data_IF_679456528358
#
_entry.id   IF_679456528358
#
_cell.length_a   1.000
_cell.length_b   1.000
_cell.length_c   1.000
_cell.angle_alpha   90.00
_cell.angle_beta   90.00
_cell.angle_gamma   90.00
#
_symmetry.space_group_name_H-M   'P 1'
#
loop_
_entity.id
_entity.type
_entity.pdbx_description
1 polymer ?
#
# COMPACT_ATOMS: atom_id res chain seq x y z
N UNK A 1 -2.87 39.92 -7.31
CA UNK A 1 -2.38 39.26 -9.05
C UNK A 1 -2.72 37.94 -8.92
N UNK A 2 -3.48 37.62 -9.51
CA UNK A 2 -4.31 36.56 -9.44
C UNK A 2 -3.19 35.01 -10.40
N UNK A 3 -3.19 33.83 -9.85
CA UNK A 3 -2.45 33.01 -10.47
C UNK A 3 -2.40 32.90 -11.42
N UNK A 4 -3.67 32.72 -12.31
CA UNK A 4 -3.85 32.96 -13.81
C UNK A 4 -3.24 34.04 -14.27
N UNK A 5 -2.96 35.19 -13.62
CA UNK A 5 -2.52 36.51 -14.79
C UNK A 5 -0.95 35.97 -14.62
N UNK A 6 -0.19 35.39 -13.64
CA UNK A 6 1.12 35.72 -14.15
C UNK A 6 1.52 34.52 -15.38
N UNK A 7 0.96 33.68 -15.56
CA UNK A 7 1.17 33.26 -17.00
C UNK A 7 0.42 33.01 -17.77
N UNK A 8 -0.13 34.38 -17.68
CA UNK A 8 -0.81 34.92 -19.02
C UNK A 8 -2.02 34.01 -19.71
N UNK A 9 -2.43 33.50 -19.19
CA UNK A 9 -3.50 32.42 -19.10
C UNK A 9 -4.86 32.83 -19.75
N UNK A 10 -5.64 34.22 -19.97
CA UNK A 10 -6.30 34.91 -20.07
C UNK A 10 -6.12 34.94 -22.17
N UNK A 11 -5.11 35.36 -22.43
CA UNK A 11 -4.69 35.27 -23.80
C UNK A 11 -4.97 34.12 -24.59
N UNK A 12 -4.51 33.19 -23.98
CA UNK A 12 -4.60 31.60 -24.39
C UNK A 12 -5.86 30.99 -24.44
N UNK A 13 -6.63 31.34 -23.49
CA UNK A 13 -8.36 30.99 -23.28
C UNK A 13 -9.19 32.13 -24.13
N UNK A 14 -8.71 33.26 -24.82
CA UNK A 14 -9.26 33.99 -25.41
C UNK A 14 -9.07 33.21 -26.57
N UNK A 15 -7.93 33.41 -26.92
CA UNK A 15 -7.48 32.19 -28.33
C UNK A 15 -8.18 31.59 -28.85
N UNK A 16 -8.20 30.50 -27.64
CA UNK A 16 -8.79 28.90 -27.45
C UNK A 16 -10.32 29.23 -28.03
N UNK A 17 -11.04 30.48 -27.78
CA UNK A 17 -12.60 30.32 -27.78
C UNK A 17 -13.25 30.93 -29.08
N UNK A 18 -11.99 31.78 -29.73
CA UNK A 18 -11.82 32.05 -31.75
C UNK A 18 -11.63 30.66 -31.87
N UNK A 19 -11.09 30.07 -31.86
CA UNK A 19 -11.00 28.55 -32.74
C UNK A 19 -11.91 27.30 -32.12
N UNK A 20 -12.52 27.90 -31.05
CA UNK A 20 -13.42 26.27 -30.98
C UNK A 20 -14.74 26.10 -32.06
N UNK A 21 -14.18 25.03 -32.75
CA UNK A 21 -15.10 24.25 -33.80
C UNK A 21 -16.17 23.66 -33.04
N UNK A 22 -17.37 24.51 -33.81
CA UNK A 22 -18.82 23.83 -33.14
C UNK A 22 -18.83 22.32 -33.47
N UNK A 23 -19.16 21.50 -32.34
CA UNK A 23 -19.00 20.04 -32.18
C UNK A 23 -20.10 19.51 -33.07
N UNK A 24 -20.06 18.06 -33.73
CA UNK A 24 -20.94 17.56 -34.75
C UNK A 24 -22.27 17.19 -33.92
N UNK A 25 -23.20 17.48 -34.80
CA UNK A 25 -24.93 16.98 -33.81
C UNK A 25 -24.83 15.32 -33.60
N UNK A 26 -24.04 14.69 -34.44
CA UNK A 26 -23.87 13.20 -33.93
C UNK A 26 -22.99 13.06 -32.61
N UNK A 27 -21.88 13.59 -32.58
CA UNK A 27 -21.24 13.79 -31.29
C UNK A 27 -21.69 14.06 -30.24
N UNK A 28 -22.54 15.27 -30.24
CA UNK A 28 -23.70 15.70 -29.51
C UNK A 28 -24.67 14.51 -29.01
N UNK A 29 -25.43 14.19 -29.74
CA UNK A 29 -26.20 12.74 -29.48
C UNK A 29 -25.65 11.87 -28.99
N UNK A 30 -24.68 11.10 -29.21
CA UNK A 30 -23.69 10.55 -28.40
C UNK A 30 -23.45 10.71 -27.36
N UNK A 31 -23.00 11.90 -26.90
CA UNK A 31 -22.65 12.20 -25.73
C UNK A 31 -24.11 12.18 -24.42
N UNK A 32 -25.20 13.21 -24.71
CA UNK A 32 -26.39 12.59 -24.72
C UNK A 32 -26.95 11.36 -24.30
N UNK A 33 -26.86 10.57 -25.15
CA UNK A 33 -27.03 8.82 -24.87
C UNK A 33 -26.75 7.93 -23.86
N UNK A 34 -24.89 8.45 -23.75
CA UNK A 34 -23.82 8.06 -22.65
C UNK A 34 -24.29 9.12 -21.11
N UNK A 35 -24.65 9.81 -21.16
CA UNK A 35 -24.82 10.89 -20.12
C UNK A 35 -26.54 10.41 -19.48
N UNK A 36 -27.29 9.91 -20.49
CA UNK A 36 -28.88 8.96 -19.56
C UNK A 36 -28.04 7.70 -19.43
N UNK A 37 -27.10 6.94 -20.24
CA UNK A 37 -26.73 5.27 -19.87
C UNK A 37 -26.06 5.86 -18.18
N UNK A 38 -25.67 7.34 -18.16
CA UNK A 38 -24.63 7.55 -16.88
C UNK A 38 -25.92 7.98 -15.53
N UNK A 39 -26.93 8.00 -16.17
CA UNK A 39 -27.67 9.14 -14.71
C UNK A 39 -28.19 7.36 -14.39
N UNK A 40 -27.04 7.27 -12.78
CA UNK A 40 -27.48 7.03 -11.71
C UNK A 40 -28.72 7.43 -11.28
N UNK A 41 -30.01 6.08 -10.84
CA UNK A 41 -30.91 7.08 -10.04
C UNK A 41 -30.42 7.17 -8.90
N UNK A 42 -30.83 7.17 -7.08
CA UNK A 42 -30.26 7.72 -6.38
C UNK A 42 -30.37 6.21 -6.02
N UNK A 43 -28.91 6.06 -5.91
CA UNK A 43 -27.69 4.80 -5.38
C UNK A 43 -28.55 4.64 -4.03
N UNK A 44 -28.99 3.23 -3.82
CA UNK A 44 -29.98 2.84 -2.97
C UNK A 44 -28.97 2.81 -1.81
N UNK A 45 -29.11 2.97 -0.67
CA UNK A 45 -28.33 3.25 0.34
C UNK A 45 -27.86 2.22 1.05
N UNK A 46 -26.55 1.99 0.46
CA UNK A 46 -25.95 0.68 0.41
C UNK A 46 -25.93 0.54 2.64
N UNK A 47 -26.05 -0.37 3.20
CA UNK A 47 -25.73 -0.22 4.48
C UNK A 47 -24.48 -0.48 4.74
N UNK A 48 -23.71 0.65 5.47
CA UNK A 48 -22.38 0.77 5.99
C UNK A 48 -21.94 -0.63 5.79
N UNK A 49 -20.66 -0.95 5.20
CA UNK A 49 -20.19 -2.97 5.75
C UNK A 49 -19.57 -2.26 6.90
N UNK A 50 -19.98 -3.52 7.58
CA UNK A 50 -18.97 -3.36 8.63
C UNK A 50 -17.36 -3.56 8.48
N UNK A 51 -17.30 -3.21 9.90
CA UNK A 51 -15.41 -3.15 9.84
C UNK A 51 -14.89 -3.92 9.27
N UNK A 52 -15.22 -5.78 8.75
CA UNK A 52 -14.91 -6.59 8.52
C UNK A 52 -14.94 -7.05 7.14
N UNK A 53 -15.92 -6.32 6.73
CA UNK A 53 -16.38 -6.05 5.00
C UNK A 53 -15.31 -5.05 4.46
N UNK A 54 -15.56 -3.85 5.10
CA UNK A 54 -14.57 -3.27 4.73
C UNK A 54 -13.10 -3.43 4.67
N UNK A 55 -12.76 -4.16 5.61
CA UNK A 55 -11.24 -4.70 5.46
C UNK A 55 -11.52 -5.81 4.55
N UNK A 56 -12.05 -6.43 4.04
CA UNK A 56 -12.09 -7.43 3.06
C UNK A 56 -12.25 -7.07 1.48
N UNK A 57 -12.93 -5.83 1.62
CA UNK A 57 -12.94 -5.34 0.42
C UNK A 57 -11.46 -4.00 0.66
N UNK A 58 -11.20 -3.80 0.86
CA UNK A 58 -9.76 -3.22 0.94
C UNK A 58 -8.83 -3.94 0.69
N UNK A 59 -8.71 -4.94 1.05
CA UNK A 59 -7.44 -6.09 1.24
C UNK A 59 -7.61 -6.79 -0.48
N UNK A 60 -8.63 -6.39 -1.35
CA UNK A 60 -8.95 -6.92 -2.54
C UNK A 60 -8.91 -8.49 -2.41
N UNK A 61 -9.67 -8.96 -1.45
CA UNK A 61 -10.29 -10.66 -1.50
C UNK A 61 -9.54 -11.68 -0.94
N UNK A 62 -9.82 -13.11 -1.70
CA UNK A 62 -8.80 -13.57 -1.37
C UNK A 62 -7.48 -14.17 -1.92
N UNK A 63 -7.12 -13.31 -2.96
CA UNK A 63 -5.60 -13.08 -3.37
C UNK A 63 -4.27 -12.94 -2.15
N UNK A 64 -5.17 -11.98 -1.77
CA UNK A 64 -4.34 -11.32 -0.72
C UNK A 64 -3.98 -12.38 0.26
N UNK A 65 -5.36 -12.76 0.83
CA UNK A 65 -4.85 -13.72 1.95
C UNK A 65 -4.20 -14.56 1.87
N UNK A 66 -4.20 -15.31 0.39
CA UNK A 66 -3.26 -16.40 -0.14
C UNK A 66 -1.83 -15.51 -0.05
N UNK A 67 -1.71 -14.57 -0.53
CA UNK A 67 -0.36 -13.81 -0.68
C UNK A 67 0.29 -13.97 1.03
N UNK A 68 -0.43 -13.62 1.89
CA UNK A 68 0.12 -13.39 3.29
C UNK A 68 -0.11 -14.75 4.24
N UNK A 69 -0.52 -15.90 3.76
CA UNK A 69 -0.27 -17.36 4.11
C UNK A 69 1.18 -17.59 3.88
N UNK A 70 1.17 -17.61 2.26
CA UNK A 70 2.42 -18.20 1.47
C UNK A 70 3.38 -17.31 2.00
N UNK A 71 3.66 -15.76 2.62
CA UNK A 71 4.56 -15.28 2.61
C UNK A 71 4.83 -15.49 4.08
N UNK A 72 4.12 -15.92 5.17
CA UNK A 72 4.45 -16.74 6.19
C UNK A 72 4.92 -17.94 6.52
N UNK A 73 4.40 -18.92 5.79
CA UNK A 73 5.42 -20.22 5.14
C UNK A 73 6.25 -20.09 5.00
N UNK A 74 6.31 -18.80 3.74
CA UNK A 74 7.87 -19.19 3.49
C UNK A 74 9.06 -18.35 4.09
N UNK A 75 8.38 -17.78 5.00
CA UNK A 75 9.31 -16.86 6.71
C UNK A 75 9.74 -18.15 7.14
N UNK A 76 8.19 -18.56 7.74
CA UNK A 76 8.58 -20.26 8.55
C UNK A 76 9.73 -21.06 8.51
N UNK A 77 9.79 -21.11 6.90
CA UNK A 77 10.75 -22.28 6.06
C UNK A 77 11.78 -21.51 5.89
N UNK A 78 11.86 -20.28 5.65
CA UNK A 78 13.90 -19.44 5.68
C UNK A 78 13.86 -19.77 7.14
N UNK A 79 13.10 -19.38 8.57
CA UNK A 79 13.41 -19.61 9.55
C UNK A 79 14.01 -20.99 10.20
N UNK A 80 13.64 -21.77 10.25
CA UNK A 80 14.10 -22.88 10.28
C UNK A 80 15.05 -23.38 9.11
N UNK A 81 15.49 -23.13 7.86
CA UNK A 81 16.52 -23.73 6.86
C UNK A 81 17.58 -22.29 6.62
N UNK A 82 18.04 -21.80 7.71
CA UNK A 82 18.71 -20.96 7.37
C UNK A 82 19.86 -21.13 6.07
N UNK A 83 19.53 -20.19 5.16
CA UNK A 83 20.23 -20.52 3.76
C UNK A 83 21.88 -19.79 4.38
N UNK A 84 22.76 -20.10 3.92
CA UNK A 84 24.52 -20.17 3.89
C UNK A 84 24.31 -18.81 2.99
N UNK A 85 24.94 -17.85 4.43
CA UNK A 85 24.62 -16.58 3.36
C UNK A 85 23.81 -15.44 4.31
N UNK A 86 22.93 -15.75 5.05
CA UNK A 86 21.84 -15.05 6.03
C UNK A 86 22.52 -14.56 6.93
N UNK A 87 23.90 -14.91 7.42
CA UNK A 87 24.69 -14.65 9.05
C UNK A 87 25.07 -13.28 8.46
N UNK A 88 25.81 -13.11 7.27
CA UNK A 88 26.66 -11.86 6.36
C UNK A 88 25.91 -10.58 5.95
N UNK A 89 24.19 -11.26 5.63
CA UNK A 89 23.26 -10.12 5.52
C UNK A 89 23.01 -9.72 7.00
N UNK A 90 22.60 -10.38 8.39
CA UNK A 90 22.26 -10.26 8.82
C UNK A 90 23.14 -9.50 10.06
N UNK A 91 24.37 -9.56 10.18
CA UNK A 91 25.56 -8.31 10.32
C UNK A 91 25.94 -7.30 9.77
N UNK A 92 25.39 -7.54 8.31
CA UNK A 92 25.35 -5.91 7.54
C UNK A 92 24.09 -5.10 7.59
N UNK A 93 22.77 -5.62 7.81
CA UNK A 93 22.06 -5.03 8.51
C UNK A 93 21.40 -4.59 10.16
N UNK A 94 21.84 -5.54 10.75
CA UNK A 94 21.34 -5.67 12.19
C UNK A 94 22.91 -4.81 13.06
N UNK A 95 24.15 -5.30 12.61
CA UNK A 95 24.90 -5.44 13.53
C UNK A 95 25.11 -6.32 14.48
N UNK A 96 24.73 -7.40 14.26
CA UNK A 96 24.37 -8.57 15.08
C UNK A 96 26.00 -8.98 14.89
N UNK A 97 26.75 -8.66 16.05
CA UNK A 97 28.24 -9.35 16.23
C UNK A 97 27.46 -10.33 17.24
N UNK A 98 28.20 -11.76 17.41
CA UNK A 98 28.01 -12.77 17.69
C UNK A 98 28.11 -13.11 18.98
N UNK A 99 27.83 -11.87 19.65
CA UNK A 99 27.66 -11.75 21.19
C UNK A 99 26.13 -11.43 21.41
N UNK A 100 25.22 -12.56 21.02
CA UNK A 100 24.13 -12.74 21.87
C UNK A 100 25.29 -13.56 23.57
N UNK A 101 25.63 -12.61 23.95
CA UNK A 101 26.38 -13.42 25.20
C UNK A 101 25.48 -13.94 26.22
N UNK A 102 25.54 -15.21 26.27
CA UNK A 102 25.27 -16.20 27.56
C UNK A 102 25.17 -15.59 28.48
N UNK A 103 23.92 -14.72 28.68
CA UNK A 103 22.98 -13.85 29.91
C UNK A 103 23.05 -15.32 30.84
N UNK A 104 24.30 -15.10 31.85
CA UNK A 104 24.56 -16.14 32.66
C UNK A 104 23.17 -15.88 33.50
N UNK A 105 22.13 -17.03 33.61
CA UNK A 105 20.85 -16.90 33.93
C UNK A 105 21.00 -16.88 35.39
N UNK A 106 22.27 -17.72 36.01
CA UNK A 106 22.37 -18.28 37.21
C UNK A 106 23.66 -18.21 37.98
N UNK A 107 24.12 -16.72 38.26
CA UNK A 107 25.31 -16.48 39.26
C UNK A 107 25.36 -16.92 40.49
N UNK A 108 24.00 -16.99 41.07
CA UNK A 108 24.36 -17.45 42.42
C UNK A 108 24.81 -19.34 42.31
N UNK A 109 25.07 -19.74 41.74
CA UNK A 109 25.69 -20.79 42.56
C UNK A 109 26.91 -21.36 41.44
N UNK A 110 27.93 -20.53 41.16
CA UNK A 110 29.42 -20.44 41.20
C UNK A 110 30.21 -19.87 42.41
N UNK A 111 29.86 -19.20 43.03
CA UNK A 111 31.00 -18.33 43.85
C UNK A 111 30.57 -19.95 45.11
N UNK A 112 29.89 -20.29 45.47
CA UNK A 112 29.90 -20.95 46.81
C UNK A 112 30.23 -22.56 46.72
N UNK A 113 31.35 -22.84 45.64
CA UNK A 113 31.83 -24.11 45.20
C UNK A 113 33.34 -24.14 45.28
N UNK A 114 33.73 -22.90 45.21
CA UNK A 114 35.25 -22.47 45.22
C UNK A 114 36.20 -22.22 46.49
N UNK A 115 35.03 -22.26 47.44
CA UNK A 115 35.30 -22.24 48.88
C UNK A 115 35.52 -23.09 49.54
N UNK A 116 36.71 -23.79 49.18
CA UNK A 116 37.15 -25.62 49.88
C UNK A 116 38.63 -24.42 50.84
#
# INVERSE_FOLDING_TARGET
MTKKDEFGLDAYFEAARKMADVPTAALLGRIMADAEAQRVGPDPLTPRAGFFASLRDAIGGWPTLAGLATAGVAGVWIGFSQPAGLDLVAQQIWGADEATYLVDLLPAFGDDLEEG
#
